data_IF_799643931967
#
_entry.id   IF_799643931967
#
_cell.length_a   1.000
_cell.length_b   1.000
_cell.length_c   1.000
_cell.angle_alpha   90.00
_cell.angle_beta   90.00
_cell.angle_gamma   90.00
#
_symmetry.space_group_name_H-M   'P 1'
#
loop_
_entity.id
_entity.type
_entity.pdbx_description
1 polymer ?
#
# COMPACT_ATOMS: atom_id res chain seq x y z
N UNK A 1 15.76 2.67 -13.68
CA UNK A 1 14.96 3.70 -13.11
C UNK A 1 14.54 3.74 -11.83
N UNK A 2 14.14 4.23 -10.85
CA UNK A 2 13.86 4.42 -9.24
C UNK A 2 11.94 4.92 -9.51
N UNK A 3 11.29 3.37 -8.80
CA UNK A 3 10.05 3.48 -8.82
C UNK A 3 9.58 3.29 -7.17
N UNK A 4 9.37 4.15 -6.82
CA UNK A 4 8.39 4.04 -5.49
C UNK A 4 7.11 3.39 -5.21
N UNK A 5 7.38 2.59 -4.54
CA UNK A 5 6.14 1.24 -4.57
C UNK A 5 5.11 1.86 -3.52
N UNK A 6 5.51 3.14 -3.20
CA UNK A 6 3.86 3.05 -2.22
C UNK A 6 3.95 4.76 -2.17
N UNK A 7 2.99 5.13 -2.56
CA UNK A 7 2.17 6.25 -2.99
C UNK A 7 0.83 6.59 -2.54
N UNK A 8 0.38 8.16 -1.93
CA UNK A 8 -1.26 7.79 -2.04
C UNK A 8 -1.54 9.29 -2.27
N UNK A 9 -2.57 9.80 -2.76
CA UNK A 9 -3.37 10.78 -3.79
C UNK A 9 -3.70 11.20 -2.06
N UNK A 10 -2.71 12.00 -1.80
CA UNK A 10 -3.01 12.88 -0.49
C UNK A 10 -3.46 14.21 -0.49
N UNK A 11 -3.48 14.87 -1.86
CA UNK A 11 -3.74 15.91 -2.18
C UNK A 11 -5.10 16.37 -3.11
N UNK A 12 -6.04 15.28 -2.46
CA UNK A 12 -7.15 15.30 -3.58
C UNK A 12 -8.10 16.60 -3.98
N UNK A 13 -8.80 16.93 -4.80
CA UNK A 13 -9.76 17.81 -5.13
C UNK A 13 -10.20 18.62 -4.10
N UNK A 14 -10.56 19.56 -3.86
CA UNK A 14 -12.08 19.83 -2.79
C UNK A 14 -13.12 19.30 -2.76
N UNK A 15 -13.69 18.98 -4.12
CA UNK A 15 -15.23 18.66 -4.40
C UNK A 15 -14.81 17.15 -4.23
N UNK A 16 -13.96 16.19 -4.53
CA UNK A 16 -14.06 14.81 -3.78
C UNK A 16 -14.12 14.65 -2.40
N UNK A 17 -13.12 15.70 -1.36
CA UNK A 17 -13.06 15.76 -0.21
C UNK A 17 -14.92 16.06 0.18
N UNK A 18 -15.22 17.30 -0.39
CA UNK A 18 -16.77 17.96 -0.30
C UNK A 18 -18.01 16.96 -0.26
N UNK A 19 -17.70 16.24 -1.34
CA UNK A 19 -18.53 14.64 -1.43
C UNK A 19 -18.38 13.72 -0.54
N UNK A 20 -17.23 12.90 0.11
CA UNK A 20 -17.15 12.24 1.07
C UNK A 20 -17.85 12.68 2.18
N UNK A 21 -17.31 13.98 2.48
CA UNK A 21 -17.65 14.82 3.42
C UNK A 21 -19.76 14.26 3.76
N UNK A 22 -20.18 14.64 2.72
CA UNK A 22 -21.81 14.55 2.50
C UNK A 22 -22.16 13.09 2.49
N UNK A 23 -21.20 12.27 1.93
CA UNK A 23 -21.35 10.79 2.04
C UNK A 23 -21.62 10.04 3.18
N UNK A 24 -20.42 10.64 4.24
CA UNK A 24 -20.36 10.38 5.45
C UNK A 24 -21.69 10.88 6.13
N UNK A 25 -22.25 12.25 5.73
CA UNK A 25 -23.37 12.44 6.71
C UNK A 25 -24.24 11.24 6.18
N UNK A 26 -24.45 11.29 4.91
CA UNK A 26 -25.67 10.17 4.30
C UNK A 26 -25.58 8.91 4.89
N UNK A 27 -24.64 8.57 5.25
CA UNK A 27 -24.21 6.92 6.07
C UNK A 27 -24.55 6.87 7.45
N UNK A 28 -24.44 8.27 8.01
CA UNK A 28 -25.26 7.91 9.73
C UNK A 28 -26.14 8.62 10.01
N UNK A 29 -27.31 9.08 8.70
CA UNK A 29 -28.56 9.06 8.75
C UNK A 29 -28.60 10.88 9.04
N UNK A 30 -27.81 11.68 8.79
CA UNK A 30 -27.19 12.84 9.41
C UNK A 30 -28.15 13.50 7.99
N UNK A 31 -27.83 13.13 6.99
CA UNK A 31 -28.53 13.92 5.58
C UNK A 31 -29.81 13.66 5.31
N UNK A 32 -30.47 14.35 4.60
CA UNK A 32 -31.97 13.93 4.02
C UNK A 32 -32.08 13.22 2.71
N UNK A 33 -30.80 13.18 1.70
CA UNK A 33 -30.53 12.61 0.55
C UNK A 33 -28.82 11.76 0.11
N UNK A 34 -29.03 11.44 -0.84
CA UNK A 34 -27.72 11.03 -0.93
C UNK A 34 -26.84 11.86 -1.76
N UNK A 35 -25.92 11.99 -2.01
CA UNK A 35 -25.13 13.02 -2.23
C UNK A 35 -24.68 13.28 -3.66
N UNK A 36 -24.33 13.40 -4.52
CA UNK A 36 -24.19 13.71 -6.07
C UNK A 36 -22.81 14.08 -6.07
N UNK A 37 -21.56 13.23 -7.20
CA UNK A 37 -20.85 13.31 -6.98
C UNK A 37 -20.42 14.23 -8.11
N UNK A 38 -19.30 15.14 -7.73
CA UNK A 38 -19.58 16.43 -9.11
C UNK A 38 -18.50 16.55 -9.50
N UNK A 39 -18.67 16.70 -11.00
CA UNK A 39 -17.52 16.63 -11.70
C UNK A 39 -15.87 17.36 -11.44
N UNK A 40 -15.07 16.92 -11.62
CA UNK A 40 -13.80 17.04 -10.99
C UNK A 40 -13.02 17.44 -12.74
N UNK A 41 -12.45 18.81 -13.02
CA UNK A 41 -11.59 18.75 -14.62
C UNK A 41 -10.48 18.00 -14.18
N UNK A 42 -9.74 17.58 -15.41
CA UNK A 42 -8.41 17.60 -15.73
C UNK A 42 -7.40 18.09 -15.09
N UNK A 43 -7.71 19.49 -15.21
CA UNK A 43 -6.84 20.79 -14.80
C UNK A 43 -6.61 20.81 -13.29
N UNK A 44 -8.07 20.37 -12.59
CA UNK A 44 -7.88 20.94 -11.39
C UNK A 44 -6.85 19.65 -10.23
N UNK A 45 -7.16 18.26 -11.43
CA UNK A 45 -6.32 17.25 -11.29
C UNK A 45 -4.68 17.21 -11.48
N UNK A 46 -4.20 18.09 -12.27
CA UNK A 46 -3.10 17.99 -12.70
C UNK A 46 -2.38 18.91 -11.86
N UNK A 47 -3.28 20.10 -11.65
CA UNK A 47 -2.62 21.12 -10.63
C UNK A 47 -2.41 20.90 -9.02
N UNK A 48 -2.96 19.74 -9.28
CA UNK A 48 -3.13 19.52 -7.70
C UNK A 48 -1.60 18.37 -7.32
N UNK A 49 -1.30 17.78 -8.43
CA UNK A 49 -0.57 17.02 -9.12
C UNK A 49 1.07 17.74 -9.00
N UNK A 50 0.49 18.12 -10.20
CA UNK A 50 2.15 19.37 -10.31
C UNK A 50 2.20 19.98 -9.28
N UNK A 51 1.42 20.23 -8.89
CA UNK A 51 2.07 21.53 -7.31
C UNK A 51 2.52 20.54 -6.33
N UNK A 52 2.55 19.47 -6.10
CA UNK A 52 3.05 18.43 -4.97
C UNK A 52 3.84 17.33 -5.81
N UNK A 53 2.82 15.94 -6.23
CA UNK A 53 3.87 14.47 -6.01
C UNK A 53 4.68 14.81 -7.18
N UNK A 54 4.50 15.55 -8.25
CA UNK A 54 5.19 15.87 -9.49
C UNK A 54 6.78 16.46 -9.35
N UNK A 55 6.29 17.12 -8.32
CA UNK A 55 7.36 18.66 -8.09
C UNK A 55 8.45 17.55 -7.40
N UNK A 56 7.89 16.76 -6.22
CA UNK A 56 8.82 16.33 -5.09
C UNK A 56 9.00 15.07 -5.92
N UNK A 57 8.90 14.30 -6.99
CA UNK A 57 9.57 12.89 -7.86
C UNK A 57 10.88 14.00 -8.37
N UNK A 58 10.42 14.61 -9.15
CA UNK A 58 11.46 15.80 -9.92
C UNK A 58 12.68 16.06 -8.65
N UNK A 59 12.57 16.85 -7.79
CA UNK A 59 13.27 17.74 -6.60
C UNK A 59 13.98 16.21 -5.85
N UNK A 60 13.73 15.08 -5.74
CA UNK A 60 14.09 13.55 -5.12
C UNK A 60 14.26 12.66 -5.73
N UNK A 61 14.57 12.62 -7.38
CA UNK A 61 14.96 12.23 -8.48
C UNK A 61 14.06 10.45 -8.74
N UNK A 62 12.67 10.42 -8.62
CA UNK A 62 12.00 9.26 -8.61
C UNK A 62 11.50 9.58 -10.20
N UNK A 63 11.57 8.09 -10.86
CA UNK A 63 10.65 8.08 -11.76
C UNK A 63 8.98 7.76 -12.50
N UNK A 64 9.05 6.52 -11.34
CA UNK A 64 7.72 6.32 -11.21
C UNK A 64 7.32 6.24 -9.73
N UNK A 65 5.63 6.65 -9.50
CA UNK A 65 4.81 6.24 -8.64
C UNK A 65 3.91 5.08 -8.37
N UNK A 66 4.46 4.04 -7.84
CA UNK A 66 2.99 3.30 -7.90
C UNK A 66 2.15 4.24 -6.80
N UNK A 67 0.66 4.31 -7.11
CA UNK A 67 -0.19 5.35 -6.84
C UNK A 67 -1.33 4.68 -6.68
N UNK A 68 -1.74 5.08 -5.51
CA UNK A 68 -3.79 4.64 -4.97
C UNK A 68 -4.23 6.05 -4.14
N UNK A 69 -5.75 5.47 -3.79
CA UNK A 69 -6.00 6.43 -2.76
C UNK A 69 -5.30 6.23 -1.84
N UNK A 70 -6.06 7.74 -0.89
CA UNK A 70 -5.41 8.04 0.02
C UNK A 70 -5.66 6.79 1.40
N UNK A 71 -4.88 6.29 1.83
CA UNK A 71 -4.97 5.45 2.75
C UNK A 71 -5.80 5.91 4.05
N UNK A 72 -5.88 6.84 4.45
CA UNK A 72 -6.70 7.15 5.57
C UNK A 72 -8.20 7.83 5.18
N UNK A 73 -8.40 7.70 3.56
CA UNK A 73 -9.33 8.35 2.89
C UNK A 73 -10.63 7.32 2.75
N UNK A 74 -9.70 5.91 2.71
CA UNK A 74 -10.42 4.67 2.12
C UNK A 74 -12.08 4.19 3.13
N UNK A 75 -11.60 4.60 5.00
CA UNK A 75 -12.80 4.92 5.87
C UNK A 75 -13.46 3.41 5.81
N UNK A 76 -13.16 2.20 5.40
CA UNK A 76 -13.97 0.90 5.29
C UNK A 76 -14.95 0.85 6.47
N UNK A 77 -14.64 1.27 7.63
CA UNK A 77 -15.62 1.14 9.20
C UNK A 77 -16.93 2.03 9.24
N UNK A 78 -17.08 3.17 8.06
CA UNK A 78 -17.80 4.34 7.59
C UNK A 78 -18.86 3.21 6.81
N UNK A 79 -20.11 3.50 7.18
CA UNK A 79 -21.14 3.14 6.08
C UNK A 79 -21.33 1.80 6.23
N UNK A 80 -21.99 1.17 4.67
CA UNK A 80 -22.01 0.00 4.89
C UNK A 80 -21.42 -0.82 3.18
N UNK A 81 -21.37 -1.57 2.62
CA UNK A 81 -21.36 -2.14 1.69
C UNK A 81 -21.12 -1.40 0.60
N UNK A 82 -22.42 -0.68 0.18
CA UNK A 82 -22.38 0.10 -0.76
C UNK A 82 -22.11 1.27 -1.00
N UNK A 83 -21.83 2.39 0.35
CA UNK A 83 -21.10 3.59 0.21
C UNK A 83 -19.51 3.02 0.47
N UNK A 84 -18.91 2.03 0.51
CA UNK A 84 -17.94 1.54 0.48
C UNK A 84 -17.50 1.03 -1.27
N UNK A 85 -18.34 0.93 -1.77
CA UNK A 85 -18.31 0.57 -3.11
C UNK A 85 -18.34 1.17 -4.00
N UNK A 86 -19.26 2.38 -3.70
CA UNK A 86 -19.70 3.90 -4.36
C UNK A 86 -18.00 4.70 -4.48
N UNK A 87 -17.47 4.30 -2.79
CA UNK A 87 -16.25 5.13 -2.70
C UNK A 87 -15.47 4.85 -3.32
N UNK A 88 -15.13 3.35 -3.63
CA UNK A 88 -13.89 2.98 -3.81
C UNK A 88 -13.74 3.23 -5.12
N UNK A 89 -14.53 3.17 -5.94
CA UNK A 89 -14.95 3.20 -7.17
C UNK A 89 -15.04 4.95 -7.91
N UNK A 90 -15.16 5.87 -7.53
CA UNK A 90 -15.07 7.20 -7.48
C UNK A 90 -13.54 7.58 -7.33
N UNK A 91 -12.68 6.79 -6.50
CA UNK A 91 -10.81 7.19 -5.90
C UNK A 91 -10.45 6.75 -6.71
N UNK A 92 -10.82 5.18 -7.19
CA UNK A 92 -9.82 4.59 -8.18
C UNK A 92 -10.10 4.82 -9.59
N UNK A 93 -11.33 5.18 -9.91
CA UNK A 93 -11.31 6.10 -11.07
C UNK A 93 -10.75 7.94 -11.10
N UNK A 94 -10.94 8.28 -10.03
CA UNK A 94 -9.39 9.35 -10.07
C UNK A 94 -8.23 9.09 -10.02
N UNK A 95 -7.24 7.90 -9.54
CA UNK A 95 -6.55 7.25 -9.87
C UNK A 95 -6.02 7.00 -11.23
N UNK A 96 -7.24 5.91 -11.68
CA UNK A 96 -6.98 5.86 -13.56
C UNK A 96 -7.04 7.18 -14.13
N UNK A 97 -7.72 8.62 -13.97
CA UNK A 97 -7.15 9.70 -14.73
C UNK A 97 -5.76 10.19 -14.32
N UNK A 98 -5.63 10.02 -13.12
CA UNK A 98 -4.04 10.65 -12.82
C UNK A 98 -2.87 9.72 -13.62
N UNK A 99 -3.03 8.29 -13.80
CA UNK A 99 -2.78 7.56 -14.67
C UNK A 99 -2.70 7.78 -15.99
N UNK A 100 -3.86 8.13 -16.16
CA UNK A 100 -3.85 8.93 -18.35
C UNK A 100 -3.17 10.14 -18.18
N UNK A 101 -3.55 11.21 -17.14
CA UNK A 101 -2.69 12.19 -17.03
C UNK A 101 -1.22 12.55 -17.11
N UNK A 102 -0.52 11.11 -16.27
CA UNK A 102 0.74 11.29 -16.22
C UNK A 102 1.24 10.04 -16.42
N UNK A 103 1.34 9.48 -17.19
CA UNK A 103 1.33 7.78 -17.29
C UNK A 103 2.87 7.92 -17.31
N UNK A 104 4.06 8.77 -17.80
CA UNK A 104 5.45 8.00 -17.43
C UNK A 104 5.84 8.73 -16.09
N UNK A 105 4.95 8.72 -15.03
CA UNK A 105 4.82 9.17 -13.54
C UNK A 105 4.16 8.44 -12.78
N UNK A 106 3.04 7.76 -13.23
CA UNK A 106 2.02 7.52 -12.30
C UNK A 106 1.69 5.56 -12.72
N UNK A 107 1.76 4.78 -11.81
CA UNK A 107 1.18 3.11 -12.18
C UNK A 107 0.50 3.06 -11.05
N UNK A 108 -1.50 3.10 -11.30
CA UNK A 108 -2.69 3.01 -10.39
C UNK A 108 -2.16 1.39 -9.93
N UNK A 109 -2.60 1.06 -8.21
CA UNK A 109 -3.24 0.30 -7.81
C UNK A 109 -4.22 0.85 -7.44
N UNK A 110 -5.28 -0.33 -6.76
CA UNK A 110 -6.99 0.20 -6.44
C UNK A 110 -7.16 0.14 -4.79
N UNK A 111 -7.61 0.68 -4.51
CA UNK A 111 -8.44 0.47 -3.10
C UNK A 111 -9.77 -0.25 -2.88
N UNK A 112 -10.22 -1.45 -2.38
CA UNK A 112 -10.55 -2.45 -2.36
C UNK A 112 -11.97 -1.99 -1.49
N UNK A 113 -12.84 -2.10 -1.64
CA UNK A 113 -15.10 -1.45 -1.52
C UNK A 113 -15.12 -2.69 -0.33
N UNK A 114 -14.09 -2.84 0.60
CA UNK A 114 -14.10 -3.32 2.09
C UNK A 114 -15.03 -2.74 2.74
N UNK A 115 -15.91 -3.71 3.72
CA UNK A 115 -16.83 -3.61 4.44
C UNK A 115 -17.05 -4.26 6.01
N UNK A 116 -16.98 -3.70 7.39
CA UNK A 116 -16.85 -4.80 8.31
C UNK A 116 -18.19 -5.70 7.94
N UNK A 117 -17.89 -7.18 8.63
CA UNK A 117 -18.65 -8.38 8.57
C UNK A 117 -18.81 -8.73 6.81
N UNK A 118 -18.94 -7.52 6.29
CA UNK A 118 -18.91 -8.40 4.31
C UNK A 118 -17.58 -9.28 3.80
N UNK A 119 -17.75 -10.00 3.30
CA UNK A 119 -17.06 -11.17 2.84
C UNK A 119 -15.82 -10.04 1.83
N UNK A 120 -15.07 -10.42 1.81
CA UNK A 120 -13.82 -10.18 0.49
C UNK A 120 -14.35 -10.79 -0.86
N UNK A 121 -15.09 -11.46 -1.15
CA UNK A 121 -14.86 -11.75 -2.17
C UNK A 121 -15.71 -10.59 -2.76
N UNK A 122 -16.79 -10.09 -1.99
CA UNK A 122 -18.04 -8.93 -2.68
C UNK A 122 -16.52 -7.72 -3.34
N UNK A 123 -15.26 -7.89 -3.01
CA UNK A 123 -14.22 -6.90 -3.70
C UNK A 123 -13.48 -7.18 -5.06
N UNK A 124 -14.01 -8.54 -5.26
CA UNK A 124 -13.41 -9.51 -6.60
C UNK A 124 -13.41 -8.48 -7.54
N UNK A 125 -14.78 -7.87 -7.98
CA UNK A 125 -15.70 -7.10 -9.52
C UNK A 125 -14.81 -5.88 -9.10
N UNK A 126 -14.36 -5.02 -8.16
CA UNK A 126 -13.66 -3.69 -8.55
C UNK A 126 -12.18 -4.50 -8.48
N UNK A 127 -11.80 -5.44 -7.67
CA UNK A 127 -10.45 -5.62 -8.28
C UNK A 127 -10.08 -5.96 -9.80
N UNK A 128 -11.08 -6.81 -10.49
CA UNK A 128 -11.28 -7.23 -11.80
C UNK A 128 -11.92 -5.64 -12.98
N UNK A 129 -12.14 -5.03 -12.49
CA UNK A 129 -12.36 -3.66 -13.09
C UNK A 129 -11.64 -2.75 -13.14
N UNK A 130 -10.43 -2.04 -12.08
CA UNK A 130 -9.32 -1.59 -11.64
C UNK A 130 -8.13 -2.40 -12.68
N UNK A 131 -7.69 -3.92 -12.62
CA UNK A 131 -7.01 -4.60 -13.34
C UNK A 131 -6.83 -4.87 -14.84
N UNK A 132 -8.34 -4.77 -15.00
CA UNK A 132 -8.84 -5.28 -16.30
C UNK A 132 -8.77 -3.79 -16.85
N UNK A 133 -9.34 -3.23 -16.91
CA UNK A 133 -10.66 -2.08 -17.22
C UNK A 133 -9.81 -0.84 -17.27
N UNK A 134 -8.75 -0.85 -15.83
CA UNK A 134 -7.99 0.62 -15.87
C UNK A 134 -6.92 0.62 -15.87
N UNK A 135 -6.06 -0.85 -15.84
CA UNK A 135 -4.89 -1.18 -16.22
C UNK A 135 -3.74 -1.10 -15.03
N UNK A 136 -4.66 -1.43 -13.65
CA UNK A 136 -4.10 -1.39 -12.41
C UNK A 136 -2.64 -2.36 -12.07
N UNK A 137 -2.02 -2.31 -11.50
CA UNK A 137 -1.28 -3.50 -11.35
C UNK A 137 -1.05 -3.91 -9.84
N UNK A 138 -1.86 -3.74 -9.22
CA UNK A 138 -2.14 -4.40 -7.54
C UNK A 138 -3.44 -4.11 -6.75
N UNK A 139 -3.45 -4.09 -5.64
CA UNK A 139 -4.60 -3.57 -4.79
C UNK A 139 -3.83 -3.14 -3.18
N UNK A 140 -4.44 -2.44 -2.62
CA UNK A 140 -4.09 -2.32 -1.22
C UNK A 140 -5.54 -3.19 -0.48
N UNK A 141 -4.84 -3.85 -0.12
CA UNK A 141 -5.75 -5.06 0.84
C UNK A 141 -5.79 -4.93 2.49
N UNK A 142 -6.75 -4.54 3.05
CA UNK A 142 -7.33 -3.94 4.44
C UNK A 142 -7.93 -5.39 5.29
N UNK A 143 -6.15 -5.64 6.18
CA UNK A 143 -7.07 -7.06 7.38
C UNK A 143 -7.72 -6.47 8.14
N UNK A 144 -8.13 -5.69 8.53
CA UNK A 144 -9.45 -5.15 9.75
C UNK A 144 -9.67 -3.49 8.93
N UNK A 145 -10.89 -4.09 8.24
CA UNK A 145 -11.94 -3.00 7.58
C UNK A 145 -12.78 -2.34 9.19
N UNK A 146 -12.71 -3.34 10.00
CA UNK A 146 -13.44 -2.38 11.20
C UNK A 146 -13.03 -1.35 11.87
N UNK A 147 -11.16 -0.49 11.69
CA UNK A 147 -10.47 0.07 11.76
C UNK A 147 -10.42 0.14 12.85
N UNK A 148 -9.48 -0.33 13.71
CA UNK A 148 -8.75 -0.40 14.94
C UNK A 148 -9.34 -1.20 16.05
N UNK A 149 -10.20 -2.19 15.61
CA UNK A 149 -10.85 -3.58 16.29
C UNK A 149 -10.29 -5.02 16.06
N UNK A 150 -9.69 -4.71 14.93
CA UNK A 150 -9.26 -6.51 14.79
C UNK A 150 -10.49 -7.35 14.77
N UNK A 151 -11.54 -6.86 13.79
CA UNK A 151 -12.67 -7.97 13.76
C UNK A 151 -12.83 -9.05 13.05
N UNK A 152 -11.82 -8.41 11.90
CA UNK A 152 -12.12 -9.60 10.63
C UNK A 152 -10.76 -10.98 11.09
N UNK A 153 -11.43 -11.96 10.13
CA UNK A 153 -10.58 -12.90 9.93
C UNK A 153 -9.04 -12.49 10.11
N UNK A 154 -7.93 -13.65 10.28
CA UNK A 154 -6.68 -13.63 9.86
C UNK A 154 -6.27 -13.53 8.65
N UNK A 155 -5.29 -13.14 8.01
CA UNK A 155 -5.07 -13.23 6.94
C UNK A 155 -4.79 -14.84 6.03
N UNK A 156 -4.93 -15.91 7.40
CA UNK A 156 -4.34 -17.36 6.92
C UNK A 156 -5.85 -17.86 6.34
N UNK A 157 -6.79 -17.11 7.33
CA UNK A 157 -8.22 -17.70 7.05
C UNK A 157 -8.98 -17.96 5.86
N UNK A 158 -9.68 -19.38 5.62
CA UNK A 158 -10.03 -19.28 4.01
C UNK A 158 -10.86 -18.12 3.31
N UNK A 159 -11.44 -17.79 4.92
CA UNK A 159 -12.59 -16.60 4.07
C UNK A 159 -11.73 -15.28 3.04
N UNK A 160 -10.46 -15.97 2.57
CA UNK A 160 -10.04 -14.92 2.52
C UNK A 160 -8.90 -15.49 0.59
N UNK A 161 -9.46 -16.98 0.69
CA UNK A 161 -8.80 -17.37 -0.36
C UNK A 161 -9.94 -17.14 -1.94
N UNK A 162 -10.86 -17.18 -1.65
CA UNK A 162 -11.56 -16.63 -3.32
C UNK A 162 -10.80 -14.89 -3.68
N UNK A 163 -10.08 -14.06 -2.94
CA UNK A 163 -9.68 -13.14 -3.06
C UNK A 163 -8.49 -13.58 -3.64
N UNK A 164 -7.58 -14.36 -2.57
CA UNK A 164 -6.36 -14.97 -3.42
C UNK A 164 -6.36 -15.71 -4.27
N UNK A 165 -7.29 -16.10 -4.79
CA UNK A 165 -7.41 -16.64 -6.11
C UNK A 165 -7.44 -15.99 -6.98
N UNK A 166 -8.44 -15.11 -7.03
CA UNK A 166 -8.12 -13.85 -8.08
C UNK A 166 -6.57 -12.88 -8.12
N UNK A 167 -6.01 -12.65 -6.95
CA UNK A 167 -4.84 -11.90 -6.99
C UNK A 167 -4.24 -13.14 -8.11
N UNK A 168 -3.88 -14.11 -7.94
CA UNK A 168 -2.99 -15.07 -8.38
C UNK A 168 -3.55 -15.23 -9.85
N UNK A 169 -4.54 -15.32 -10.48
CA UNK A 169 -5.43 -15.23 -11.31
C UNK A 169 -5.04 -14.02 -12.49
N UNK A 170 -5.05 -12.72 -11.83
CA UNK A 170 -4.65 -11.24 -12.43
C UNK A 170 -3.02 -11.35 -12.36
N UNK A 171 -2.34 -12.03 -11.72
CA UNK A 171 -0.98 -11.42 -11.43
C UNK A 171 -0.53 -10.82 -10.43
N UNK A 172 -1.25 -10.40 -9.72
CA UNK A 172 -0.78 -9.07 -9.34
C UNK A 172 -0.65 -8.98 -7.64
N UNK A 173 -0.01 -8.30 -7.36
CA UNK A 173 0.15 -8.31 -5.23
C UNK A 173 -0.86 -8.08 -4.77
N UNK A 174 -0.86 -7.84 -3.31
CA UNK A 174 -1.42 -6.76 -2.55
C UNK A 174 -0.42 -6.04 -1.27
N UNK A 175 -0.72 -4.81 -1.53
CA UNK A 175 0.17 -3.89 0.15
C UNK A 175 -0.85 -4.40 0.50
N UNK A 176 -0.57 -4.59 1.78
CA UNK A 176 -1.04 -4.95 3.82
C UNK A 176 -1.42 -3.71 3.86
N UNK A 177 -2.67 -3.06 3.78
CA UNK A 177 -2.89 -1.66 4.11
C UNK A 177 -4.05 -1.20 4.77
N UNK A 178 -3.97 -1.07 6.37
CA UNK A 178 -5.35 -0.37 7.06
C UNK A 178 -5.86 0.93 6.68
N UNK A 179 -6.77 1.41 7.51
CA UNK A 179 -7.32 2.65 6.64
C UNK A 179 -7.45 3.75 8.36
N UNK A 180 -7.93 4.64 8.30
CA UNK A 180 -8.48 5.39 9.74
C UNK A 180 -8.36 4.84 10.73
N UNK A 181 -8.41 4.96 11.85
CA UNK A 181 -8.55 4.68 12.90
C UNK A 181 -9.57 4.86 13.86
N UNK A 182 -10.77 4.56 14.06
CA UNK A 182 -12.16 4.94 14.79
C UNK A 182 -12.07 4.64 16.60
N UNK A 183 -10.81 3.73 16.52
CA UNK A 183 -10.64 3.50 18.22
C UNK A 183 -9.25 4.38 18.59
N UNK A 184 -9.78 5.01 19.90
CA UNK A 184 -9.03 6.22 20.89
C UNK A 184 -8.35 5.49 21.72
N UNK A 185 -7.78 4.36 21.17
CA UNK A 185 -6.56 3.84 22.15
C UNK A 185 -5.25 3.83 20.67
N UNK A 186 -5.73 3.98 19.69
CA UNK A 186 -4.56 3.90 17.74
C UNK A 186 -4.88 5.15 17.32
N UNK A 187 -3.37 5.65 17.44
CA UNK A 187 -3.36 6.82 16.43
C UNK A 187 -3.41 6.23 14.95
N UNK A 188 -4.03 6.89 14.18
CA UNK A 188 -4.20 6.05 12.57
C UNK A 188 -2.70 5.65 11.68
N UNK A 189 -1.86 7.10 11.53
CA UNK A 189 -0.72 6.63 10.94
C UNK A 189 0.69 6.39 12.24
N UNK A 190 0.72 6.36 13.61
CA UNK A 190 1.80 6.11 14.46
C UNK A 190 1.74 5.15 15.09
N UNK A 191 0.45 4.42 14.74
CA UNK A 191 0.12 3.29 15.68
C UNK A 191 -0.66 2.15 15.07
N UNK A 192 -1.83 2.74 14.37
CA UNK A 192 -2.39 1.41 13.92
C UNK A 192 -2.33 0.77 12.47
N UNK A 193 -1.09 2.13 11.97
CA UNK A 193 -0.63 1.50 10.82
C UNK A 193 0.99 0.63 11.04
N UNK A 194 1.71 0.60 12.07
CA UNK A 194 2.73 -0.42 12.68
C UNK A 194 2.17 -1.69 13.01
N UNK A 195 0.91 -1.25 13.53
CA UNK A 195 0.35 -2.69 14.95
C UNK A 195 0.26 -3.52 13.82
N UNK A 196 -0.40 -2.89 12.69
CA UNK A 196 -1.18 -3.54 11.17
C UNK A 196 -0.02 -4.44 10.49
N UNK A 197 1.08 -3.84 10.48
CA UNK A 197 1.96 -4.63 9.59
C UNK A 197 2.75 -5.60 10.56
N UNK A 198 2.92 -5.25 11.94
CA UNK A 198 3.68 -6.24 12.51
C UNK A 198 2.60 -7.37 12.65
N UNK A 199 1.42 -7.02 13.15
CA UNK A 199 0.19 -8.37 13.21
C UNK A 199 -0.25 -9.16 12.02
N UNK A 200 0.09 -9.26 10.83
CA UNK A 200 -0.31 -9.57 9.72
C UNK A 200 0.65 -10.59 9.46
N UNK A 201 2.42 -9.85 9.41
CA UNK A 201 3.41 -10.80 9.35
C UNK A 201 3.71 -11.82 10.71
N UNK A 202 2.79 -11.93 11.62
CA UNK A 202 2.83 -12.64 12.82
C UNK A 202 1.48 -13.52 12.47
N UNK A 203 0.67 -13.15 11.59
CA UNK A 203 -0.61 -14.43 11.50
C UNK A 203 -0.27 -14.74 10.45
N UNK A 204 0.71 -14.34 9.31
CA UNK A 204 0.82 -15.55 8.16
C UNK A 204 2.42 -16.11 8.65
N UNK A 205 2.94 -16.15 9.54
CA UNK A 205 3.90 -17.22 10.29
C UNK A 205 3.54 -18.06 11.18
N UNK A 206 2.02 -17.78 12.00
CA UNK A 206 1.10 -18.84 12.52
C UNK A 206 1.08 -19.69 11.49
N UNK A 207 0.50 -19.28 9.75
CA UNK A 207 -0.26 -20.31 8.95
C UNK A 207 0.71 -20.85 8.36
N UNK A 208 0.29 -21.46 6.82
CA UNK A 208 1.42 -21.56 5.84
C UNK A 208 0.15 -21.44 4.47
N UNK A 209 -0.09 -19.87 4.31
CA UNK A 209 -1.02 -19.82 3.40
C UNK A 209 0.06 -19.68 2.14
N UNK A 210 1.17 -19.32 2.04
CA UNK A 210 1.33 -19.54 0.65
C UNK A 210 2.54 -21.37 0.00
N UNK A 211 1.90 -22.57 1.23
CA UNK A 211 1.42 -23.37 0.60
C UNK A 211 0.70 -24.14 -0.36
N UNK A 212 -0.48 -23.40 0.01
CA UNK A 212 -2.13 -22.82 -1.01
C UNK A 212 -1.89 -22.32 -1.82
N UNK A 213 -0.86 -20.64 -1.67
CA UNK A 213 -1.12 -19.99 -2.96
C UNK A 213 0.24 -19.27 -3.38
N UNK A 214 1.47 -20.28 -4.04
CA UNK A 214 3.29 -20.29 -4.43
C UNK A 214 3.17 -19.03 -4.89
N UNK A 215 2.73 -18.64 -5.62
CA UNK A 215 2.62 -17.09 -6.42
C UNK A 215 1.93 -16.36 -5.52
N UNK A 216 1.45 -16.21 -4.77
CA UNK A 216 0.69 -15.10 -4.00
C UNK A 216 1.94 -14.11 -3.45
N UNK A 217 1.80 -12.49 -3.65
CA UNK A 217 2.21 -11.55 -3.42
C UNK A 217 2.08 -10.58 -2.31
N UNK A 218 2.92 -10.48 -1.01
CA UNK A 218 2.02 -9.43 -0.55
C UNK A 218 3.04 -8.38 -0.06
N UNK A 219 3.24 -7.18 -0.08
CA UNK A 219 3.76 -6.14 0.34
C UNK A 219 3.20 -6.02 1.76
N UNK A 220 4.27 -5.87 2.99
CA UNK A 220 3.56 -5.32 4.42
C UNK A 220 4.88 -3.92 4.03
N UNK A 221 3.68 -2.20 4.13
CA UNK A 221 4.68 -1.39 4.13
C UNK A 221 5.38 -1.17 5.59
N UNK A 222 6.06 0.35 5.26
CA UNK A 222 6.29 0.97 6.80
C UNK A 222 7.56 0.11 6.91
N UNK A 223 8.69 -0.62 6.55
CA UNK A 223 9.63 -1.49 6.64
C UNK A 223 8.92 -2.84 7.41
N UNK A 224 7.66 -3.35 6.93
CA UNK A 224 7.47 -4.25 8.05
C UNK A 224 6.98 -3.91 9.54
N UNK A 225 6.75 -2.98 9.68
CA UNK A 225 5.85 -2.12 10.74
C UNK A 225 7.56 -2.55 11.93
N UNK A 226 6.86 -3.29 13.11
CA UNK A 226 8.07 -3.93 14.04
C UNK A 226 9.09 -5.10 13.60
N UNK A 227 8.41 -5.54 12.66
CA UNK A 227 9.16 -6.82 11.78
C UNK A 227 10.81 -7.15 11.86
N UNK A 228 11.69 -6.32 11.10
CA UNK A 228 13.23 -6.06 10.87
C UNK A 228 13.58 -5.73 12.30
N UNK A 229 13.62 -4.93 13.02
CA UNK A 229 13.58 -4.30 14.37
C UNK A 229 13.33 -5.70 15.48
N UNK A 230 12.35 -6.60 15.37
CA UNK A 230 12.45 -7.82 16.21
C UNK A 230 12.70 -8.73 15.21
N UNK A 231 13.53 -8.73 14.65
CA UNK A 231 14.03 -10.08 13.78
C UNK A 231 14.16 -11.45 13.94
N UNK A 232 14.60 -11.42 15.20
CA UNK A 232 15.43 -12.13 15.86
C UNK A 232 14.35 -12.92 16.75
N UNK A 233 13.26 -12.28 17.04
CA UNK A 233 11.99 -12.88 17.66
C UNK A 233 11.47 -13.28 16.83
N UNK A 234 11.42 -13.09 15.78
CA UNK A 234 10.50 -14.08 14.91
C UNK A 234 11.07 -15.22 14.36
N UNK A 235 12.05 -15.01 14.14
CA UNK A 235 12.88 -16.20 13.98
C UNK A 235 12.89 -17.29 15.16
N UNK A 236 13.10 -16.76 16.32
CA UNK A 236 13.10 -17.75 17.46
C UNK A 236 11.46 -18.23 17.67
N UNK A 237 10.13 -17.54 17.31
CA UNK A 237 9.02 -17.74 17.19
C UNK A 237 8.69 -19.14 16.06
N UNK A 238 8.94 -18.86 15.23
CA UNK A 238 9.15 -20.04 14.27
C UNK A 238 9.57 -20.93 14.55
N UNK A 239 10.82 -21.60 15.22
CA UNK A 239 11.23 -22.53 15.66
C UNK A 239 9.80 -23.24 16.82
N UNK A 240 10.10 -22.18 17.96
CA UNK A 240 8.67 -22.54 18.89
C UNK A 240 7.46 -23.17 18.21
N UNK A 241 7.03 -22.44 17.49
CA UNK A 241 5.94 -22.64 16.36
C UNK A 241 5.69 -24.13 15.54
N UNK A 242 7.15 -24.59 15.47
CA UNK A 242 7.92 -25.68 14.62
C UNK A 242 7.50 -25.13 13.24
N UNK A 243 6.95 -24.03 12.60
CA UNK A 243 7.49 -23.73 11.53
C UNK A 243 9.27 -23.47 10.79
N UNK A 244 9.00 -23.46 9.37
CA UNK A 244 10.31 -23.42 8.55
C UNK A 244 10.65 -22.11 9.10
N UNK A 245 11.86 -21.80 8.78
CA UNK A 245 12.97 -20.52 9.05
C UNK A 245 11.82 -19.26 7.96
N UNK A 246 12.12 -18.04 8.36
CA UNK A 246 11.61 -17.18 8.42
C UNK A 246 11.96 -17.11 6.54
N UNK A 247 12.76 -17.24 5.91
CA UNK A 247 13.74 -17.03 4.82
C UNK A 247 12.67 -18.10 3.87
N UNK A 248 12.49 -19.43 4.34
CA UNK A 248 12.27 -20.36 3.58
C UNK A 248 10.49 -20.40 3.56
N UNK A 249 9.98 -19.76 4.65
CA UNK A 249 8.61 -19.98 4.83
C UNK A 249 7.73 -18.81 4.07
N UNK A 250 8.41 -17.33 4.50
CA UNK A 250 7.43 -16.04 4.08
C UNK A 250 8.23 -15.84 2.98
N UNK A 251 9.69 -15.61 3.12
CA UNK A 251 10.25 -14.16 2.43
C UNK A 251 10.13 -14.74 0.45
N UNK A 252 9.49 -16.26 0.22
CA UNK A 252 9.41 -15.73 -0.85
C UNK A 252 8.14 -14.96 -1.32
N UNK A 253 7.09 -14.69 -0.35
CA UNK A 253 5.88 -14.13 -0.88
C UNK A 253 5.88 -12.72 -0.22
N UNK A 254 6.85 -12.67 1.40
CA UNK A 254 6.39 -11.49 1.72
C UNK A 254 7.95 -10.47 1.12
N UNK A 255 6.95 -9.24 0.81
CA UNK A 255 8.16 -7.85 1.06
C UNK A 255 7.88 -7.19 1.45
N UNK A 256 8.88 -5.82 2.23
CA UNK A 256 8.91 -4.81 2.80
C UNK A 256 9.37 -3.43 1.89
N UNK A 257 8.85 -2.36 1.57
CA UNK A 257 9.00 -1.27 1.73
C UNK A 257 10.29 -0.29 2.56
N UNK A 258 10.70 0.42 1.97
CA UNK A 258 11.13 1.53 2.48
C UNK A 258 11.35 3.02 3.27
N UNK A 259 9.28 2.37 3.89
CA UNK A 259 8.93 3.81 4.47
C UNK A 259 9.45 3.55 5.59
N UNK A 260 10.80 4.04 6.33
CA UNK A 260 11.59 4.42 7.64
C UNK A 260 12.23 5.03 7.51
N UNK A 261 11.45 6.73 8.09
CA UNK A 261 12.08 7.49 8.10
C UNK A 261 13.03 8.33 8.93
N UNK A 262 14.41 7.62 8.77
CA UNK A 262 15.72 7.59 9.27
C UNK A 262 16.69 6.61 8.71
N UNK A 263 17.90 7.45 8.83
CA UNK A 263 19.06 6.66 8.57
C UNK A 263 19.41 5.40 9.62
N UNK A 264 18.94 4.85 10.18
CA UNK A 264 19.43 4.05 11.37
C UNK A 264 18.10 2.55 11.49
N UNK A 265 16.91 3.13 10.94
CA UNK A 265 15.86 2.17 10.70
C UNK A 265 16.36 1.42 9.24
N UNK A 266 16.75 2.30 8.27
CA UNK A 266 16.97 1.46 7.03
C UNK A 266 18.24 0.32 7.31
N UNK A 267 19.57 1.56 7.54
CA UNK A 267 20.33 0.67 8.26
C UNK A 267 20.16 -0.96 8.66
N UNK A 268 19.16 -1.07 9.75
CA UNK A 268 18.53 -2.33 10.02
C UNK A 268 17.84 -3.10 9.42
N UNK A 269 16.78 -2.15 8.56
CA UNK A 269 15.92 -2.93 7.45
C UNK A 269 17.58 -3.86 6.53
N UNK A 270 18.11 -3.10 5.95
CA UNK A 270 18.73 -3.87 5.13
C UNK A 270 20.30 -5.03 5.47
N UNK A 271 20.01 -4.98 7.12
CA UNK A 271 21.28 -5.66 7.81
C UNK A 271 20.03 -7.35 7.88
N UNK A 272 19.04 -7.15 7.96
CA UNK A 272 18.55 -8.39 8.84
C UNK A 272 17.34 -8.81 7.42
N UNK A 273 16.96 -8.12 6.85
CA UNK A 273 15.97 -8.25 5.45
C UNK A 273 16.81 -8.80 4.09
N UNK A 274 16.63 -10.15 3.49
CA UNK A 274 17.36 -10.09 2.20
C UNK A 274 16.78 -9.43 1.03
N UNK A 275 17.96 -8.60 0.33
CA UNK A 275 17.69 -7.45 -0.41
C UNK A 275 16.87 -7.74 -1.63
N UNK A 276 16.33 -9.29 -1.97
CA UNK A 276 15.30 -9.40 -2.58
C UNK A 276 14.08 -9.04 -2.30
N UNK A 277 13.72 -9.17 -1.12
CA UNK A 277 12.54 -8.68 -0.36
C UNK A 277 12.21 -7.05 0.27
N UNK A 278 13.36 -6.36 -0.52
CA UNK A 278 13.26 -4.67 -0.54
C UNK A 278 12.71 -4.00 -1.12
N UNK A 279 11.99 -3.12 -1.35
CA UNK A 279 11.37 -2.05 -2.90
C UNK A 279 11.35 -0.94 -1.82
N UNK A 280 12.20 -0.28 -3.24
CA UNK A 280 11.85 1.25 -2.50
C UNK A 280 10.60 1.41 -2.13
N UNK A 281 10.72 2.57 -1.37
CA UNK A 281 9.08 3.29 -0.94
C UNK A 281 9.57 4.43 -0.11
N UNK A 282 8.62 5.60 -0.62
CA UNK A 282 8.82 7.10 0.40
C UNK A 282 7.27 7.05 0.80
N UNK A 283 6.24 7.71 0.63
CA UNK A 283 5.05 7.57 0.93
C UNK A 283 4.66 9.45 1.01
N UNK A 284 5.22 9.88 0.01
CA UNK A 284 5.72 11.18 -0.05
C UNK A 284 4.29 11.84 -0.22
N UNK A 285 4.37 12.74 0.87
CA UNK A 285 3.35 14.28 1.56
C UNK A 285 2.01 12.58 2.44
N UNK A 286 2.74 11.82 3.37
CA UNK A 286 1.79 11.12 3.84
C UNK A 286 1.86 11.25 5.62
N UNK A 287 2.29 10.58 6.05
CA UNK A 287 2.04 10.21 7.31
C UNK A 287 2.85 11.38 7.85
N UNK A 288 3.97 12.12 7.54
CA UNK A 288 5.24 12.74 8.06
C UNK A 288 6.01 13.83 6.71
N UNK A 289 5.18 14.97 6.84
CA UNK A 289 5.60 16.10 5.68
C UNK A 289 6.45 17.21 6.23
N UNK A 290 7.25 16.76 7.32
CA UNK A 290 7.79 18.16 7.97
C UNK A 290 9.49 17.23 7.32
N UNK A 291 10.29 18.92 7.56
CA UNK A 291 11.75 18.81 7.89
C UNK A 291 12.15 18.17 9.11
N UNK A 292 13.01 17.22 9.28
CA UNK A 292 14.18 16.28 9.92
C UNK A 292 15.05 17.86 10.68
N UNK A 293 14.38 17.79 12.11
CA UNK A 293 15.36 19.23 12.43
C UNK A 293 17.17 18.60 13.02
N UNK A 294 17.88 17.40 12.77
CA UNK A 294 18.77 16.64 13.13
C UNK A 294 19.68 16.91 11.55
N UNK A 295 18.91 16.34 10.35
CA UNK A 295 19.28 16.49 9.30
C UNK A 295 19.03 17.62 7.79
N UNK A 296 18.06 18.16 8.26
CA UNK A 296 17.36 19.38 7.79
C UNK A 296 16.96 19.07 6.26
N UNK A 297 16.36 17.46 6.09
CA UNK A 297 16.05 17.07 5.21
C UNK A 297 14.56 16.59 5.25
N UNK A 298 14.17 16.42 4.39
CA UNK A 298 12.34 15.95 4.74
C UNK A 298 12.24 13.97 5.16
N UNK A 299 11.77 14.13 6.11
CA UNK A 299 11.75 12.87 7.07
C UNK A 299 11.06 11.84 5.66
N UNK A 300 10.76 11.75 4.93
CA UNK A 300 9.84 11.00 3.69
C UNK A 300 10.58 11.26 2.69
N UNK A 301 12.09 11.52 2.55
CA UNK A 301 12.99 11.54 1.81
C UNK A 301 13.78 10.46 1.42
N UNK A 302 13.12 9.51 1.45
CA UNK A 302 13.72 7.75 1.72
C UNK A 302 14.77 7.31 0.69
N UNK A 303 14.88 8.12 -0.40
CA UNK A 303 15.87 7.87 -1.11
C UNK A 303 17.17 7.86 -0.30
N UNK A 304 17.21 8.87 0.45
CA UNK A 304 18.49 9.67 0.93
C UNK A 304 19.04 8.73 1.66
N UNK A 305 18.65 7.48 2.47
CA UNK A 305 18.94 6.76 3.12
C UNK A 305 19.45 5.85 2.46
N UNK A 306 18.42 5.55 1.38
CA UNK A 306 19.39 4.42 0.47
C UNK A 306 20.64 4.41 0.02
N UNK A 307 20.97 5.86 -0.75
CA UNK A 307 21.98 6.36 -1.59
C UNK A 307 23.45 5.96 -0.47
N UNK A 308 23.16 6.42 0.80
CA UNK A 308 24.10 6.44 1.82
C UNK A 308 24.33 5.08 2.11
N UNK A 309 23.40 4.34 1.75
CA UNK A 309 24.20 2.33 2.30
C UNK A 309 25.34 2.51 1.09
N UNK A 310 26.11 1.61 1.85
CA UNK A 310 27.56 0.73 1.04
C UNK A 310 27.36 -0.38 -0.05
N UNK A 311 26.00 -0.23 -0.71
CA UNK A 311 25.31 -1.58 -1.93
C UNK A 311 25.80 -1.29 -3.46
N UNK A 312 26.18 -2.50 -3.17
CA UNK A 312 26.40 -2.61 -5.00
C UNK A 312 25.58 -1.99 -6.16
N UNK A 313 26.31 -1.72 -7.00
CA UNK A 313 24.95 -1.12 -8.46
C UNK A 313 23.81 -2.68 -8.53
N UNK A 314 24.03 -3.46 -8.41
CA UNK A 314 23.35 -4.39 -8.78
C UNK A 314 22.26 -4.37 -7.53
N UNK A 315 22.55 -4.59 -6.23
CA UNK A 315 21.97 -4.34 -4.99
C UNK A 315 21.07 -3.18 -5.24
N UNK A 316 21.67 -2.04 -5.24
CA UNK A 316 20.81 -0.43 -5.96
C UNK A 316 19.61 -0.84 -7.20
N UNK A 317 20.08 -1.37 -7.91
CA UNK A 317 19.16 -1.54 -8.80
C UNK A 317 17.88 -2.54 -8.38
N UNK A 318 17.92 -3.06 -7.96
CA UNK A 318 17.07 -4.41 -7.06
C UNK A 318 16.35 -3.45 -6.19
N UNK A 319 16.61 -2.91 -5.58
CA UNK A 319 15.33 -1.78 -4.30
C UNK A 319 14.95 -1.02 -5.35
N UNK A 320 15.87 -0.08 -6.24
CA UNK A 320 14.77 0.89 -6.95
C UNK A 320 14.28 0.81 -7.87
N UNK A 321 14.33 -0.57 -8.80
CA UNK A 321 13.62 -1.07 -9.53
C UNK A 321 13.13 -2.85 -9.98
N UNK A 322 14.35 -3.46 -9.92
CA UNK A 322 14.28 -4.63 -10.20
C UNK A 322 13.36 -5.70 -9.65
N UNK A 323 13.33 -5.44 -7.93
CA UNK A 323 12.03 -6.03 -7.12
C UNK A 323 10.81 -5.51 -7.50
N UNK A 324 10.76 -4.00 -7.37
CA UNK A 324 9.11 -3.63 -7.83
C UNK A 324 8.93 -4.18 -9.24
N UNK A 325 9.40 -4.57 -10.44
CA UNK A 325 9.86 -4.82 -11.58
C UNK A 325 9.23 -6.43 -11.52
N UNK A 326 9.82 -7.12 -10.43
CA UNK A 326 9.56 -8.67 -10.06
C UNK A 326 7.94 -8.81 -9.22
N UNK A 327 7.91 -8.24 -8.12
CA UNK A 327 7.07 -8.16 -7.10
C UNK A 327 5.40 -7.92 -8.31
N UNK A 328 5.27 -7.09 -9.14
CA UNK A 328 4.48 -6.74 -10.22
C UNK A 328 4.55 -6.96 -11.74
N UNK A 329 4.45 -8.18 -12.24
CA UNK A 329 4.43 -8.36 -13.01
C UNK A 329 3.79 -7.65 -14.55
N UNK A 330 2.72 -6.85 -14.05
CA UNK A 330 2.01 -6.06 -14.95
C UNK A 330 2.63 -4.76 -15.19
N UNK A 331 3.65 -3.90 -14.23
CA UNK A 331 4.10 -3.47 -14.38
C UNK A 331 5.60 -3.47 -15.17
N UNK A 332 6.02 -4.44 -14.88
CA UNK A 332 6.78 -4.90 -15.78
C UNK A 332 6.96 -5.04 -16.84
N UNK A 333 5.71 -5.20 -17.33
CA UNK A 333 4.95 -5.28 -19.10
C UNK A 333 4.62 -4.00 -19.95
N UNK A 334 4.53 -3.53 -18.82
CA UNK A 334 4.27 -1.95 -19.15
C UNK A 334 5.49 -1.26 -19.17
N UNK A 335 6.37 -1.48 -18.37
CA UNK A 335 7.78 -0.44 -19.23
C UNK A 335 8.17 -1.57 -20.12
N UNK A 336 8.31 -2.52 -20.40
CA UNK A 336 8.98 -3.20 -21.65
C UNK A 336 10.02 -3.91 -21.12
N UNK A 337 10.48 -4.79 -21.59
CA UNK A 337 11.54 -5.69 -21.38
C UNK A 337 13.07 -4.86 -22.09
N UNK A 338 13.20 -3.88 -21.20
CA UNK A 338 14.28 -2.68 -21.65
C UNK A 338 14.96 -3.71 -20.17
N UNK A 339 15.99 -4.62 -20.52
CA UNK A 339 16.90 -4.73 -19.28
C UNK A 339 17.22 -6.50 -19.33
N UNK A 340 17.62 -6.86 -20.52
CA UNK A 340 18.29 -8.31 -20.12
C UNK A 340 20.11 -7.99 -20.42
#
# INVERSE_FOLDING_TARGET
MIIDCHGHYTTEPEAHHTFRKAQIEYADNRARGKPAYSSISDDEIKETIIGNQLRLQRERGADLTIFSPRAAGMGHHIGDEAISLEWAQLSNDLIARITTLFPQNFVGVCQLPQSPGVSIANAIDELERCVTGLGFVGCNLNPDPSGGHWTAPPLTDRSWYPFYEKLVELDVPAMIHVSGSCNACFHTTGAHYINADTTAFMQLLQGDLFRDFPTLRLVIPHGGGAVPYHWGRYRGLAAMLQKPELRQHLMSNVFFDTCVYHQAGIDLLFRVTDIDNILFGSEMFGAVRGIDPETQYSFDDTKRYIDTLPLSDEARFKVFEGNARRVYPRLNTLLGTGGS
#
